data_IF_239456618076
#
_entry.id   IF_239456618076
#
_cell.length_a   1.000
_cell.length_b   1.000
_cell.length_c   1.000
_cell.angle_alpha   90.00
_cell.angle_beta   90.00
_cell.angle_gamma   90.00
#
_symmetry.space_group_name_H-M   'P 1'
#
loop_
_entity.id
_entity.type
_entity.pdbx_description
1 polymer ?
#
# COMPACT_ATOMS: atom_id res chain seq x y z
N UNK A 1 -33.92 25.37 -10.78
CA UNK A 1 -32.85 24.41 -11.25
C UNK A 1 -31.47 25.07 -10.82
N UNK A 2 -31.15 25.21 -9.65
CA UNK A 2 -30.10 26.17 -9.02
C UNK A 2 -29.62 24.83 -7.56
N UNK A 3 -31.15 24.63 -7.19
CA UNK A 3 -30.64 23.93 -6.15
C UNK A 3 -30.50 22.24 -6.20
N UNK A 4 -30.11 21.86 -7.35
CA UNK A 4 -29.33 20.47 -7.10
C UNK A 4 -27.95 20.55 -7.55
N UNK A 5 -27.44 21.23 -7.77
CA UNK A 5 -26.04 21.26 -8.15
C UNK A 5 -25.06 21.14 -7.07
N UNK A 6 -25.63 21.53 -6.16
CA UNK A 6 -25.26 21.44 -4.38
C UNK A 6 -25.00 19.92 -3.60
N UNK A 7 -26.32 18.98 -4.43
CA UNK A 7 -26.08 17.91 -3.57
C UNK A 7 -24.92 16.55 -4.39
N UNK A 8 -24.90 17.06 -5.80
CA UNK A 8 -24.06 16.50 -5.92
C UNK A 8 -22.34 16.70 -5.66
N UNK A 9 -22.17 17.85 -5.06
CA UNK A 9 -20.97 18.51 -4.80
C UNK A 9 -20.79 17.50 -3.49
N UNK A 10 -21.17 17.59 -2.47
CA UNK A 10 -20.98 16.63 -0.94
C UNK A 10 -20.83 15.35 -1.11
N UNK A 11 -21.32 14.58 -2.01
CA UNK A 11 -21.14 13.66 -2.14
C UNK A 11 -19.60 12.45 -2.84
N UNK A 12 -18.86 13.43 -2.53
CA UNK A 12 -17.37 13.45 -3.72
C UNK A 12 -15.95 13.26 -2.19
N UNK A 13 -17.14 13.21 -0.56
CA UNK A 13 -15.72 12.99 -0.19
C UNK A 13 -15.73 11.29 0.34
N UNK A 14 -14.90 11.26 -0.28
CA UNK A 14 -14.49 9.95 -0.46
C UNK A 14 -13.70 9.44 1.22
N UNK A 15 -14.68 8.23 1.98
CA UNK A 15 -14.81 7.47 3.01
C UNK A 15 -13.33 6.83 2.53
N UNK A 16 -12.24 7.66 2.93
CA UNK A 16 -10.67 6.65 3.05
C UNK A 16 -10.91 5.93 4.57
N UNK A 17 -11.35 4.51 4.18
CA UNK A 17 -11.81 3.78 5.88
C UNK A 17 -10.48 3.53 5.78
N UNK A 18 -10.46 4.05 7.02
CA UNK A 18 -8.99 3.29 7.73
C UNK A 18 -9.30 2.34 8.87
N UNK A 19 -8.58 1.47 8.46
CA UNK A 19 -8.22 0.30 9.12
C UNK A 19 -7.99 -0.20 10.26
N UNK A 20 -8.47 -0.37 11.48
CA UNK A 20 -8.44 0.03 13.21
C UNK A 20 -6.78 -1.50 13.30
N UNK A 21 -6.63 -1.60 14.52
CA UNK A 21 -6.24 -2.85 14.87
C UNK A 21 -7.51 -3.38 15.55
N UNK A 22 -7.23 -4.97 15.96
CA UNK A 22 -7.69 -5.78 16.73
C UNK A 22 -7.64 -5.26 18.34
N UNK A 23 -8.42 -6.04 18.79
CA UNK A 23 -7.49 -5.75 20.39
C UNK A 23 -6.38 -6.25 20.87
N UNK A 24 -5.50 -6.81 19.83
CA UNK A 24 -4.93 -7.71 20.21
C UNK A 24 -3.30 -7.01 19.25
N UNK A 25 -3.70 -5.77 19.06
CA UNK A 25 -2.82 -5.08 18.47
C UNK A 25 -2.34 -5.34 16.28
N UNK A 26 -3.14 -6.80 16.49
CA UNK A 26 -2.98 -6.81 14.87
C UNK A 26 -3.81 -6.53 13.52
N UNK A 27 -2.98 -6.88 12.64
CA UNK A 27 -3.70 -6.20 11.11
C UNK A 27 -3.88 -7.58 10.60
N UNK A 28 -4.71 -7.10 9.26
CA UNK A 28 -4.64 -8.36 7.86
C UNK A 28 -2.89 -8.07 7.39
N UNK A 29 -2.90 -9.61 7.06
CA UNK A 29 -1.62 -9.88 6.19
C UNK A 29 -1.26 -8.19 5.56
N UNK A 30 0.42 -8.49 5.56
CA UNK A 30 1.12 -7.27 5.06
C UNK A 30 0.27 -5.76 5.58
N UNK A 31 -0.01 -5.59 6.85
CA UNK A 31 -0.12 -4.53 7.61
C UNK A 31 0.49 -4.38 8.77
N UNK A 32 0.87 -3.72 9.19
CA UNK A 32 1.12 -3.68 10.63
C UNK A 32 0.78 -2.48 11.66
N UNK A 33 0.02 -2.40 12.60
CA UNK A 33 -0.39 -1.45 13.52
C UNK A 33 0.56 -0.63 13.86
N UNK A 34 0.07 0.55 13.85
CA UNK A 34 1.32 1.71 14.23
C UNK A 34 -0.26 2.54 14.92
N UNK A 35 -0.07 2.89 15.88
CA UNK A 35 -0.83 4.18 16.69
C UNK A 35 -2.50 3.95 16.57
N UNK A 36 -2.81 2.88 17.18
CA UNK A 36 -4.22 2.08 16.82
C UNK A 36 -4.52 1.79 15.23
N UNK A 37 -3.87 2.09 14.15
CA UNK A 37 -4.04 2.38 12.44
C UNK A 37 -3.19 0.94 11.93
N UNK A 38 -3.55 0.28 10.91
CA UNK A 38 -3.02 -0.80 10.32
C UNK A 38 -2.58 0.39 9.01
N UNK A 39 -1.17 0.31 9.49
CA UNK A 39 -0.77 0.72 8.13
C UNK A 39 0.21 -0.50 7.21
N UNK A 40 -0.03 0.15 5.74
CA UNK A 40 0.80 -1.43 4.76
C UNK A 40 2.22 -1.13 4.68
N UNK A 41 2.48 -2.55 5.35
CA UNK A 41 4.22 -2.91 4.91
C UNK A 41 4.51 -3.61 3.84
N UNK A 42 5.34 -2.75 3.09
CA UNK A 42 6.02 -3.09 2.32
C UNK A 42 6.73 -4.72 2.80
N UNK A 43 6.23 -5.89 1.95
CA UNK A 43 7.15 -6.72 2.13
C UNK A 43 8.64 -7.04 2.15
N UNK A 44 9.67 -7.37 2.88
CA UNK A 44 10.92 -7.43 2.48
C UNK A 44 11.27 -8.60 1.90
N UNK A 45 11.98 -8.54 0.26
CA UNK A 45 12.37 -9.35 -0.15
C UNK A 45 13.19 -9.34 -0.53
N UNK A 46 14.54 -10.37 0.24
CA UNK A 46 15.69 -10.38 -0.45
C UNK A 46 15.75 -11.55 -1.37
N UNK A 47 15.53 -11.24 -3.19
CA UNK A 47 16.05 -12.16 -3.77
C UNK A 47 17.14 -13.00 -3.88
N UNK A 48 17.14 -14.29 -3.88
CA UNK A 48 18.44 -14.83 -4.19
C UNK A 48 18.79 -15.38 -5.55
N UNK A 49 20.05 -14.18 -6.16
CA UNK A 49 20.22 -14.84 -7.39
C UNK A 49 21.58 -14.94 -8.08
N UNK A 50 21.84 -15.50 -8.95
CA UNK A 50 23.03 -15.94 -9.17
C UNK A 50 24.14 -14.66 -10.00
N UNK A 51 25.57 -14.89 -9.86
CA UNK A 51 26.32 -13.83 -9.97
C UNK A 51 26.17 -13.66 -11.45
N UNK A 52 26.31 -12.50 -11.81
CA UNK A 52 26.54 -11.95 -13.12
C UNK A 52 24.95 -10.83 -13.87
N UNK A 53 23.91 -11.20 -13.06
CA UNK A 53 22.70 -10.72 -13.04
C UNK A 53 22.57 -9.40 -13.07
N UNK A 54 22.19 -8.27 -13.54
CA UNK A 54 21.42 -7.10 -13.42
C UNK A 54 20.56 -7.11 -12.77
N UNK A 55 20.41 -6.17 -11.84
CA UNK A 55 19.14 -5.99 -10.46
C UNK A 55 18.77 -4.59 -10.82
N UNK A 56 17.34 -4.37 -11.04
CA UNK A 56 17.22 -2.95 -11.37
C UNK A 56 15.86 -2.94 -9.95
N UNK A 57 15.83 -1.71 -9.15
CA UNK A 57 15.12 -1.82 -8.13
C UNK A 57 13.73 -0.43 -8.64
N UNK A 58 12.59 -0.34 -8.37
CA UNK A 58 11.54 0.19 -8.64
C UNK A 58 10.56 0.12 -7.73
N UNK A 59 9.42 1.08 -7.37
CA UNK A 59 8.70 1.22 -6.95
C UNK A 59 7.32 0.68 -7.52
N UNK A 60 6.79 -0.28 -6.89
CA UNK A 60 5.32 -0.99 -7.79
C UNK A 60 4.41 0.39 -7.09
N UNK A 61 3.06 0.07 -7.52
CA UNK A 61 1.64 0.50 -7.37
C UNK A 61 0.79 1.38 -6.16
N UNK A 62 1.98 0.24 -5.22
CA UNK A 62 2.08 0.57 -3.71
C UNK A 62 2.77 1.02 -3.02
N UNK A 63 3.59 1.76 -3.56
CA UNK A 63 5.02 2.49 -3.55
C UNK A 63 5.95 1.91 -2.70
N UNK A 64 5.73 -0.14 -3.11
CA UNK A 64 6.77 -0.45 -2.27
C UNK A 64 8.23 -1.37 -3.50
N UNK A 65 9.42 -1.33 -2.51
CA UNK A 65 10.30 -1.16 -3.17
C UNK A 65 10.07 -2.79 -4.06
N UNK A 66 10.55 -2.97 -5.10
CA UNK A 66 10.55 -4.22 -5.48
C UNK A 66 11.84 -4.67 -6.69
N UNK A 67 12.76 -5.70 -6.70
CA UNK A 67 13.64 -5.97 -7.87
C UNK A 67 13.14 -6.45 -8.97
N UNK A 68 14.11 -5.90 -10.08
CA UNK A 68 13.88 -6.72 -11.33
C UNK A 68 15.00 -7.33 -11.58
N UNK A 69 15.22 -8.77 -11.96
CA UNK A 69 16.10 -9.54 -12.35
C UNK A 69 16.65 -9.64 -13.49
N UNK A 70 17.78 -9.49 -14.22
CA UNK A 70 17.76 -9.33 -15.67
C UNK A 70 19.05 -10.14 -15.83
N UNK A 71 18.90 -11.67 -16.33
CA UNK A 71 20.03 -12.39 -16.49
C UNK A 71 20.57 -12.16 -17.56
N UNK A 72 21.34 -12.12 -18.15
CA UNK A 72 21.66 -12.50 -19.62
C UNK A 72 22.02 -13.70 -20.78
#
# INVERSE_FOLDING_TARGET
MRTQLFVLALLTIAATEEIKCDANNKCPEKYVCFDGTCIYRCPTYVPDYPAGCEIRTYKDRKGCERAKINCK
#
